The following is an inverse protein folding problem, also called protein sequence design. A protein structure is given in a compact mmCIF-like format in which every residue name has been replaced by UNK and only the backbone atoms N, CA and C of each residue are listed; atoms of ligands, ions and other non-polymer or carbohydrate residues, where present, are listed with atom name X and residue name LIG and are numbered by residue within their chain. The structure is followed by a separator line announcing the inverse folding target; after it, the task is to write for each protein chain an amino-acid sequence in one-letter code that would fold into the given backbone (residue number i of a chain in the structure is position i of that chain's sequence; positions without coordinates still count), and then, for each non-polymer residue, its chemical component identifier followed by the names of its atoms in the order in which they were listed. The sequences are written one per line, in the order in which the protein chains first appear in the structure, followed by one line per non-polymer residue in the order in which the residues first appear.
data_IF_882598927010
#
_entry.id   IF_882598927010
#
_cell.length_a   1.000
_cell.length_b   1.000
_cell.length_c   1.000
_cell.angle_alpha   90.00
_cell.angle_beta   90.00
_cell.angle_gamma   90.00
#
_symmetry.space_group_name_H-M   'P 1'
#
loop_
_entity.id
_entity.type
_entity.pdbx_description
1 polymer ?
2 polymer ?
3 non-polymer ?
4 water ?
#
# COMPACT_ATOMS: atom_id res chain seq x y z
N UNK A 3 70.83 -1.06 -48.64
CA UNK A 3 69.75 -0.08 -48.73
C UNK A 3 68.39 -0.75 -48.54
N UNK A 4 68.31 -2.01 -48.96
CA UNK A 4 67.04 -2.75 -48.92
C UNK A 4 66.86 -3.53 -47.62
N UNK A 5 67.97 -3.87 -46.97
CA UNK A 5 67.91 -4.54 -45.67
C UNK A 5 67.39 -3.55 -44.62
N UNK A 6 67.50 -2.26 -44.93
CA UNK A 6 66.96 -1.21 -44.09
C UNK A 6 65.49 -0.92 -44.44
N UNK A 7 65.22 -0.79 -45.74
CA UNK A 7 63.86 -0.47 -46.19
C UNK A 7 62.87 -1.59 -45.87
N UNK A 8 63.33 -2.85 -45.89
CA UNK A 8 62.45 -3.96 -45.53
C UNK A 8 62.07 -3.87 -44.06
N UNK A 9 63.04 -3.47 -43.24
CA UNK A 9 62.82 -3.33 -41.81
C UNK A 9 61.82 -2.22 -41.51
N UNK A 10 62.04 -1.06 -42.14
CA UNK A 10 61.10 0.06 -41.99
C UNK A 10 59.69 -0.32 -42.47
N UNK A 11 59.63 -0.86 -43.68
CA UNK A 11 58.42 -1.43 -44.26
C UNK A 11 57.63 -2.25 -43.25
N UNK A 12 58.28 -3.32 -42.79
CA UNK A 12 57.70 -4.25 -41.82
C UNK A 12 57.19 -3.50 -40.59
N UNK A 13 58.01 -2.59 -40.07
CA UNK A 13 57.64 -1.81 -38.89
C UNK A 13 56.34 -1.04 -39.08
N UNK A 14 56.19 -0.36 -40.21
CA UNK A 14 54.98 0.45 -40.41
C UNK A 14 53.76 -0.45 -40.62
N UNK A 15 53.96 -1.58 -41.31
CA UNK A 15 52.83 -2.51 -41.51
C UNK A 15 52.34 -3.04 -40.15
N UNK A 16 53.29 -3.36 -39.28
CA UNK A 16 52.99 -3.83 -37.94
C UNK A 16 52.25 -2.75 -37.15
N UNK A 17 52.75 -1.51 -37.23
CA UNK A 17 52.13 -0.40 -36.52
C UNK A 17 50.67 -0.21 -36.89
N UNK A 18 50.38 -0.10 -38.18
CA UNK A 18 49.01 0.20 -38.58
C UNK A 18 48.09 -1.00 -38.38
N UNK A 19 48.64 -2.20 -38.47
CA UNK A 19 47.83 -3.39 -38.23
C UNK A 19 47.46 -3.49 -36.75
N UNK A 20 48.41 -3.14 -35.88
CA UNK A 20 48.17 -3.18 -34.45
C UNK A 20 47.21 -2.07 -34.02
N UNK A 21 47.29 -0.91 -34.67
CA UNK A 21 46.36 0.18 -34.35
C UNK A 21 44.94 -0.21 -34.75
N UNK A 22 44.82 -0.86 -35.91
CA UNK A 22 43.50 -1.22 -36.41
C UNK A 22 42.88 -2.29 -35.51
N UNK A 23 43.68 -3.28 -35.13
CA UNK A 23 43.20 -4.32 -34.25
C UNK A 23 42.86 -3.76 -32.87
N UNK A 24 43.70 -2.87 -32.36
CA UNK A 24 43.48 -2.27 -31.05
C UNK A 24 42.14 -1.53 -31.01
N UNK A 25 41.84 -0.76 -32.05
CA UNK A 25 40.56 -0.04 -32.09
C UNK A 25 39.38 -1.02 -32.15
N UNK A 26 39.50 -2.02 -33.04
CA UNK A 26 38.48 -3.06 -33.17
C UNK A 26 38.20 -3.74 -31.83
N UNK A 27 39.26 -4.02 -31.09
CA UNK A 27 39.19 -4.70 -29.81
C UNK A 27 38.62 -3.77 -28.76
N UNK A 28 38.81 -2.47 -28.97
CA UNK A 28 38.25 -1.50 -28.04
C UNK A 28 36.74 -1.43 -28.09
N UNK A 29 36.16 -1.27 -29.28
CA UNK A 29 34.70 -1.13 -29.27
C UNK A 29 34.04 -2.53 -29.25
N UNK A 30 34.79 -3.58 -29.57
CA UNK A 30 34.30 -4.94 -29.32
C UNK A 30 34.18 -5.13 -27.80
N UNK A 31 35.16 -4.58 -27.08
CA UNK A 31 35.13 -4.56 -25.64
C UNK A 31 33.90 -3.81 -25.14
N UNK A 32 33.68 -2.62 -25.69
CA UNK A 32 32.58 -1.77 -25.24
C UNK A 32 31.22 -2.44 -25.45
N UNK A 33 31.07 -3.14 -26.57
CA UNK A 33 29.84 -3.87 -26.86
C UNK A 33 29.68 -5.08 -25.94
N UNK A 34 30.78 -5.72 -25.58
CA UNK A 34 30.69 -6.87 -24.68
C UNK A 34 30.22 -6.38 -23.30
N UNK A 35 30.72 -5.20 -22.92
CA UNK A 35 30.34 -4.58 -21.66
C UNK A 35 28.84 -4.23 -21.70
N UNK A 36 28.43 -3.64 -22.82
CA UNK A 36 27.02 -3.28 -23.01
C UNK A 36 26.09 -4.49 -22.92
N UNK A 37 26.51 -5.59 -23.54
CA UNK A 37 25.71 -6.81 -23.53
C UNK A 37 25.57 -7.35 -22.11
N UNK A 38 26.70 -7.51 -21.43
CA UNK A 38 26.68 -8.05 -20.07
C UNK A 38 25.84 -7.19 -19.13
N UNK A 39 26.00 -5.88 -19.23
CA UNK A 39 25.27 -4.96 -18.36
C UNK A 39 23.77 -4.92 -18.68
N UNK A 40 23.43 -4.99 -19.96
CA UNK A 40 22.03 -4.92 -20.35
C UNK A 40 21.29 -6.20 -19.95
N UNK A 41 22.00 -7.32 -19.99
CA UNK A 41 21.42 -8.59 -19.56
C UNK A 41 21.25 -8.62 -18.04
N UNK A 42 22.27 -8.14 -17.35
CA UNK A 42 22.32 -8.16 -15.89
C UNK A 42 21.24 -7.26 -15.32
N UNK A 43 21.01 -6.15 -16.00
CA UNK A 43 19.94 -5.23 -15.69
C UNK A 43 18.60 -5.98 -15.65
N UNK A 44 18.30 -6.66 -16.74
CA UNK A 44 17.03 -7.37 -16.85
C UNK A 44 16.87 -8.46 -15.82
N UNK A 45 17.95 -9.19 -15.52
CA UNK A 45 17.84 -10.23 -14.51
C UNK A 45 17.50 -9.61 -13.14
N UNK A 46 18.16 -8.50 -12.85
CA UNK A 46 18.00 -7.85 -11.55
C UNK A 46 16.58 -7.30 -11.41
N UNK A 47 16.14 -6.61 -12.44
CA UNK A 47 14.82 -6.01 -12.47
C UNK A 47 13.72 -7.03 -12.37
N UNK A 48 13.88 -8.13 -13.09
CA UNK A 48 12.89 -9.21 -13.05
C UNK A 48 12.76 -9.79 -11.64
N UNK A 49 13.90 -10.00 -10.98
CA UNK A 49 13.90 -10.54 -9.62
C UNK A 49 13.20 -9.52 -8.70
N UNK A 50 13.48 -8.25 -8.97
CA UNK A 50 12.90 -7.16 -8.20
C UNK A 50 11.38 -7.13 -8.30
N UNK A 51 10.87 -7.26 -9.54
CA UNK A 51 9.42 -7.27 -9.74
C UNK A 51 8.79 -8.43 -9.00
N UNK A 52 9.45 -9.59 -9.02
CA UNK A 52 8.88 -10.75 -8.34
C UNK A 52 8.72 -10.51 -6.83
N UNK A 53 9.81 -10.12 -6.18
CA UNK A 53 9.78 -9.91 -4.73
C UNK A 53 8.78 -8.82 -4.33
N UNK A 54 8.84 -7.72 -5.07
CA UNK A 54 8.01 -6.56 -4.80
C UNK A 54 6.52 -6.85 -4.94
N UNK A 55 6.16 -7.60 -5.97
CA UNK A 55 4.74 -7.89 -6.20
C UNK A 55 4.23 -8.92 -5.19
N UNK A 56 5.11 -9.79 -4.71
CA UNK A 56 4.68 -10.69 -3.63
C UNK A 56 4.36 -9.86 -2.38
N UNK A 57 5.19 -8.84 -2.15
CA UNK A 57 4.96 -7.98 -0.99
C UNK A 57 3.66 -7.17 -1.13
N UNK A 58 3.39 -6.73 -2.35
CA UNK A 58 2.21 -5.92 -2.63
C UNK A 58 0.95 -6.74 -2.43
N UNK A 59 1.01 -8.02 -2.77
CA UNK A 59 -0.12 -8.92 -2.55
C UNK A 59 -0.36 -9.20 -1.09
N UNK A 60 0.72 -9.28 -0.33
CA UNK A 60 0.57 -9.46 1.12
C UNK A 60 -0.15 -8.24 1.68
N UNK A 61 0.21 -7.07 1.15
CA UNK A 61 -0.42 -5.81 1.55
C UNK A 61 -1.91 -5.80 1.23
N UNK A 62 -2.27 -6.13 -0.01
CA UNK A 62 -3.68 -6.17 -0.41
C UNK A 62 -4.51 -7.09 0.49
N UNK A 63 -3.99 -8.29 0.74
CA UNK A 63 -4.71 -9.25 1.58
C UNK A 63 -4.89 -8.70 3.00
N UNK A 64 -3.87 -8.03 3.51
CA UNK A 64 -3.96 -7.44 4.84
C UNK A 64 -5.02 -6.34 4.88
N UNK A 65 -5.07 -5.54 3.82
CA UNK A 65 -6.07 -4.49 3.70
C UNK A 65 -7.48 -5.06 3.72
N UNK A 66 -7.67 -6.18 3.03
CA UNK A 66 -8.99 -6.80 2.98
C UNK A 66 -9.40 -7.36 4.35
N UNK A 67 -8.43 -7.95 5.06
CA UNK A 67 -8.69 -8.38 6.43
C UNK A 67 -9.15 -7.21 7.30
N UNK A 68 -8.44 -6.09 7.19
CA UNK A 68 -8.78 -4.90 7.96
C UNK A 68 -10.19 -4.39 7.63
N UNK A 69 -10.52 -4.37 6.35
CA UNK A 69 -11.84 -3.94 5.90
C UNK A 69 -12.94 -4.82 6.49
N UNK A 70 -12.70 -6.13 6.52
CA UNK A 70 -13.68 -7.06 7.08
C UNK A 70 -13.90 -6.81 8.57
N UNK A 71 -12.79 -6.67 9.29
CA UNK A 71 -12.80 -6.38 10.72
C UNK A 71 -13.63 -5.13 10.97
N UNK A 72 -13.40 -4.10 10.17
CA UNK A 72 -14.13 -2.85 10.26
C UNK A 72 -15.62 -3.02 10.01
N UNK A 73 -15.98 -3.86 9.04
CA UNK A 73 -17.39 -4.14 8.74
C UNK A 73 -18.10 -4.71 9.97
N UNK A 74 -17.44 -5.67 10.61
CA UNK A 74 -18.04 -6.30 11.78
C UNK A 74 -18.18 -5.32 12.94
N UNK A 75 -17.17 -4.47 13.09
CA UNK A 75 -17.17 -3.50 14.18
C UNK A 75 -18.23 -2.43 13.95
N UNK A 76 -18.48 -2.11 12.69
CA UNK A 76 -19.56 -1.20 12.32
C UNK A 76 -20.90 -1.79 12.75
N UNK A 77 -21.10 -3.08 12.46
CA UNK A 77 -22.35 -3.73 12.88
C UNK A 77 -22.53 -3.70 14.41
N UNK A 78 -21.49 -4.10 15.12
CA UNK A 78 -21.51 -4.12 16.58
C UNK A 78 -21.84 -2.73 17.13
N UNK A 79 -21.24 -1.71 16.51
CA UNK A 79 -21.51 -0.33 16.87
C UNK A 79 -22.98 0.02 16.62
N UNK A 80 -23.55 -0.55 15.55
CA UNK A 80 -24.93 -0.27 15.21
C UNK A 80 -25.90 -0.91 16.20
N UNK A 81 -25.44 -1.93 16.93
CA UNK A 81 -26.30 -2.56 17.94
C UNK A 81 -26.14 -1.99 19.35
N UNK A 82 -25.62 -0.77 19.46
CA UNK A 82 -25.39 -0.18 20.78
C UNK A 82 -25.81 1.29 20.84
N UNK A 83 -26.03 1.78 22.05
CA UNK A 83 -26.31 3.20 22.26
C UNK A 83 -25.07 3.89 22.79
N UNK A 84 -24.81 5.09 22.27
CA UNK A 84 -23.56 5.78 22.58
C UNK A 84 -23.80 7.21 23.08
N UNK A 85 -22.94 7.65 23.98
CA UNK A 85 -22.97 9.02 24.46
C UNK A 85 -22.70 9.96 23.30
N UNK A 86 -23.51 11.01 23.16
CA UNK A 86 -23.33 11.94 22.05
C UNK A 86 -22.16 12.90 22.30
N UNK A 87 -21.85 13.18 23.57
CA UNK A 87 -20.82 14.16 23.92
C UNK A 87 -19.43 13.56 23.76
N UNK A 88 -19.13 12.55 24.57
CA UNK A 88 -17.92 11.77 24.38
C UNK A 88 -18.49 10.62 23.59
N UNK A 89 -17.74 9.55 23.36
CA UNK A 89 -18.31 8.46 22.57
C UNK A 89 -18.25 7.13 23.30
N UNK A 90 -18.31 7.20 24.63
CA UNK A 90 -18.45 6.02 25.45
C UNK A 90 -19.88 5.50 25.35
N UNK A 91 -20.13 4.29 25.82
CA UNK A 91 -21.47 3.70 25.74
C UNK A 91 -22.45 4.44 26.62
N UNK A 92 -23.68 4.61 26.14
CA UNK A 92 -24.68 5.41 26.83
C UNK A 92 -25.48 4.64 27.88
N UNK A 93 -25.91 5.34 28.92
CA UNK A 93 -26.73 4.76 29.98
C UNK A 93 -27.92 5.65 30.36
N UNK A 94 -27.93 6.88 29.83
CA UNK A 94 -29.02 7.83 30.09
C UNK A 94 -29.65 8.23 28.76
N UNK A 95 -30.97 8.18 28.68
CA UNK A 95 -31.67 8.57 27.47
C UNK A 95 -32.31 9.94 27.60
N UNK A 96 -31.95 10.88 26.72
CA UNK A 96 -32.60 12.18 26.74
C UNK A 96 -33.75 12.19 25.74
N UNK A 97 -33.40 12.12 24.46
CA UNK A 97 -34.38 12.07 23.39
C UNK A 97 -33.77 11.41 22.16
N UNK A 98 -34.41 11.59 21.01
CA UNK A 98 -34.03 10.89 19.79
C UNK A 98 -32.57 11.11 19.39
N UNK A 99 -31.85 10.00 19.22
CA UNK A 99 -30.43 10.01 18.88
C UNK A 99 -29.60 10.83 19.86
N UNK A 100 -30.06 10.93 21.10
CA UNK A 100 -29.39 11.73 22.10
C UNK A 100 -29.38 11.03 23.46
N UNK A 101 -28.30 10.30 23.70
CA UNK A 101 -28.10 9.62 24.96
C UNK A 101 -26.72 9.97 25.51
N UNK A 102 -26.48 9.66 26.78
CA UNK A 102 -25.23 10.04 27.43
C UNK A 102 -24.73 8.94 28.38
N UNK A 103 -23.42 8.93 28.61
CA UNK A 103 -22.82 7.99 29.54
C UNK A 103 -22.95 8.53 30.96
N UNK A 104 -23.05 9.85 31.06
CA UNK A 104 -23.01 10.52 32.36
C UNK A 104 -23.74 11.85 32.33
N UNK A 105 -24.03 12.39 33.51
CA UNK A 105 -24.68 13.69 33.63
C UNK A 105 -23.72 14.80 33.22
N UNK A 106 -22.43 14.61 33.48
CA UNK A 106 -21.39 15.55 33.07
C UNK A 106 -21.41 15.79 31.57
N UNK A 107 -21.47 14.70 30.81
CA UNK A 107 -21.51 14.78 29.36
C UNK A 107 -22.83 15.41 28.90
N UNK A 108 -23.90 15.09 29.62
CA UNK A 108 -25.21 15.66 29.33
C UNK A 108 -25.15 17.19 29.45
N UNK A 109 -24.51 17.68 30.50
CA UNK A 109 -24.41 19.12 30.72
C UNK A 109 -23.52 19.78 29.68
N UNK A 110 -22.43 19.10 29.33
CA UNK A 110 -21.51 19.62 28.32
C UNK A 110 -22.20 19.77 26.97
N UNK A 111 -22.86 18.71 26.52
CA UNK A 111 -23.55 18.73 25.23
C UNK A 111 -24.73 19.69 25.29
N UNK A 112 -25.34 19.81 26.47
CA UNK A 112 -26.45 20.74 26.68
C UNK A 112 -25.98 22.16 26.37
N UNK A 113 -24.93 22.60 27.05
CA UNK A 113 -24.44 23.97 26.85
C UNK A 113 -23.77 24.16 25.49
N UNK A 114 -23.30 23.07 24.88
CA UNK A 114 -22.65 23.18 23.59
C UNK A 114 -23.66 23.39 22.46
N UNK A 115 -24.68 22.56 22.40
CA UNK A 115 -25.70 22.68 21.36
C UNK A 115 -27.09 22.15 21.73
N UNK A 116 -27.16 21.11 22.56
CA UNK A 116 -28.42 20.39 22.75
C UNK A 116 -29.54 21.17 23.42
N UNK A 117 -29.19 22.27 24.06
CA UNK A 117 -30.16 23.18 24.64
C UNK A 117 -31.19 23.69 23.64
N UNK A 118 -30.72 23.97 22.42
CA UNK A 118 -31.54 24.60 21.40
C UNK A 118 -32.25 23.55 20.56
N UNK A 119 -32.02 22.28 20.88
CA UNK A 119 -32.42 21.21 19.96
C UNK A 119 -33.15 20.05 20.65
N UNK A 120 -33.04 19.98 21.99
CA UNK A 120 -33.69 18.91 22.75
C UNK A 120 -35.19 18.80 22.46
N UNK A 121 -35.61 17.64 22.00
CA UNK A 121 -37.02 17.42 21.71
C UNK A 121 -37.74 16.57 22.76
N UNK A 122 -37.16 16.50 23.96
CA UNK A 122 -37.81 15.74 25.03
C UNK A 122 -39.06 16.45 25.50
N UNK A 123 -40.13 15.67 25.62
CA UNK A 123 -41.38 16.09 26.26
C UNK A 123 -41.10 16.90 27.52
N UNK B 7 59.54 -14.26 -49.91
CA UNK B 7 60.39 -13.08 -50.02
C UNK B 7 60.37 -12.25 -48.73
N UNK B 8 60.13 -10.95 -48.87
CA UNK B 8 59.97 -10.08 -47.71
C UNK B 8 58.54 -10.15 -47.21
N UNK B 9 57.61 -10.30 -48.14
CA UNK B 9 56.18 -10.36 -47.81
C UNK B 9 55.85 -11.51 -46.87
N UNK B 10 56.43 -12.68 -47.12
CA UNK B 10 56.23 -13.83 -46.23
C UNK B 10 56.65 -13.50 -44.80
N UNK B 11 57.81 -12.86 -44.67
CA UNK B 11 58.31 -12.44 -43.37
C UNK B 11 57.35 -11.48 -42.68
N UNK B 12 57.03 -10.39 -43.37
CA UNK B 12 56.15 -9.36 -42.83
C UNK B 12 54.80 -9.95 -42.41
N UNK B 13 54.19 -10.72 -43.31
CA UNK B 13 52.91 -11.37 -43.03
C UNK B 13 52.98 -12.27 -41.81
N UNK B 14 54.07 -13.03 -41.70
CA UNK B 14 54.29 -13.90 -40.55
C UNK B 14 54.29 -13.10 -39.23
N UNK B 15 55.22 -12.15 -39.14
CA UNK B 15 55.37 -11.38 -37.90
C UNK B 15 54.14 -10.54 -37.56
N UNK B 16 53.50 -9.97 -38.58
CA UNK B 16 52.28 -9.20 -38.38
C UNK B 16 51.17 -10.09 -37.83
N UNK B 17 51.01 -11.27 -38.42
CA UNK B 17 49.99 -12.21 -37.96
C UNK B 17 50.22 -12.56 -36.49
N UNK B 18 51.45 -12.93 -36.14
CA UNK B 18 51.72 -13.39 -34.78
C UNK B 18 51.63 -12.24 -33.77
N UNK B 19 51.90 -11.02 -34.25
CA UNK B 19 51.77 -9.83 -33.41
C UNK B 19 50.30 -9.55 -33.14
N UNK B 20 49.47 -9.78 -34.16
CA UNK B 20 48.04 -9.54 -34.03
C UNK B 20 47.42 -10.58 -33.08
N UNK B 21 47.92 -11.81 -33.14
CA UNK B 21 47.43 -12.84 -32.23
C UNK B 21 47.79 -12.50 -30.80
N UNK B 22 49.01 -12.00 -30.60
CA UNK B 22 49.44 -11.66 -29.23
C UNK B 22 48.69 -10.44 -28.66
N UNK B 23 48.49 -9.42 -29.48
CA UNK B 23 47.77 -8.23 -29.03
C UNK B 23 46.31 -8.58 -28.73
N UNK B 24 45.70 -9.36 -29.60
CA UNK B 24 44.33 -9.83 -29.38
C UNK B 24 44.23 -10.60 -28.07
N UNK B 25 45.19 -11.48 -27.86
CA UNK B 25 45.21 -12.25 -26.67
C UNK B 25 45.20 -11.38 -25.45
N UNK B 26 46.03 -10.33 -25.42
CA UNK B 26 46.07 -9.45 -24.26
C UNK B 26 44.80 -8.60 -24.07
N UNK B 27 44.26 -8.10 -25.18
CA UNK B 27 43.12 -7.22 -25.11
C UNK B 27 41.82 -7.95 -24.76
N UNK B 28 41.73 -9.24 -25.08
CA UNK B 28 40.55 -10.00 -24.65
C UNK B 28 40.58 -10.24 -23.14
N UNK B 29 41.78 -10.23 -22.55
CA UNK B 29 41.89 -10.34 -21.11
C UNK B 29 41.46 -9.00 -20.50
N UNK B 30 41.78 -7.93 -21.19
CA UNK B 30 41.36 -6.64 -20.77
C UNK B 30 39.86 -6.55 -20.81
N UNK B 31 39.29 -7.11 -21.85
CA UNK B 31 37.85 -7.10 -22.07
C UNK B 31 37.12 -7.91 -21.00
N UNK B 32 37.64 -9.09 -20.69
CA UNK B 32 37.09 -9.91 -19.62
C UNK B 32 37.09 -9.15 -18.30
N UNK B 33 38.17 -8.42 -18.04
CA UNK B 33 38.27 -7.65 -16.80
C UNK B 33 37.31 -6.47 -16.76
N UNK B 34 37.12 -5.82 -17.90
CA UNK B 34 36.20 -4.68 -17.98
C UNK B 34 34.75 -5.12 -17.80
N UNK B 35 34.43 -6.26 -18.39
CA UNK B 35 33.09 -6.82 -18.27
C UNK B 35 32.80 -7.20 -16.83
N UNK B 36 33.75 -7.87 -16.20
CA UNK B 36 33.60 -8.25 -14.79
C UNK B 36 33.41 -7.03 -13.88
N UNK B 37 34.23 -6.00 -14.11
CA UNK B 37 34.13 -4.77 -13.33
C UNK B 37 32.75 -4.12 -13.48
N UNK B 38 32.32 -3.91 -14.71
CA UNK B 38 31.01 -3.30 -14.99
C UNK B 38 29.87 -4.08 -14.34
N UNK B 39 29.96 -5.40 -14.43
CA UNK B 39 28.93 -6.27 -13.90
C UNK B 39 28.88 -6.16 -12.37
N UNK B 40 30.04 -6.06 -11.74
CA UNK B 40 30.06 -5.95 -10.28
C UNK B 40 29.53 -4.60 -9.81
N UNK B 41 29.83 -3.56 -10.60
CA UNK B 41 29.38 -2.23 -10.26
C UNK B 41 27.86 -2.14 -10.34
N UNK B 42 27.28 -2.68 -11.41
CA UNK B 42 25.83 -2.63 -11.54
C UNK B 42 25.17 -3.59 -10.56
N UNK B 43 25.84 -4.70 -10.24
CA UNK B 43 25.34 -5.62 -9.22
C UNK B 43 25.07 -4.89 -7.91
N UNK B 44 26.10 -4.24 -7.38
CA UNK B 44 25.94 -3.55 -6.11
C UNK B 44 24.96 -2.39 -6.21
N UNK B 45 25.02 -1.69 -7.35
CA UNK B 45 24.15 -0.55 -7.56
C UNK B 45 22.67 -0.96 -7.57
N UNK B 46 22.36 -2.05 -8.28
CA UNK B 46 20.99 -2.52 -8.41
C UNK B 46 20.49 -3.06 -7.09
N UNK B 47 21.40 -3.57 -6.26
CA UNK B 47 20.99 -4.07 -4.96
C UNK B 47 20.62 -2.90 -4.08
N UNK B 48 21.41 -1.85 -4.14
CA UNK B 48 21.09 -0.67 -3.33
C UNK B 48 19.76 -0.02 -3.74
N UNK B 49 19.56 0.09 -5.05
CA UNK B 49 18.32 0.68 -5.57
C UNK B 49 17.15 -0.19 -5.16
N UNK B 50 17.37 -1.50 -5.19
CA UNK B 50 16.35 -2.49 -4.84
C UNK B 50 15.88 -2.42 -3.42
N UNK B 51 16.83 -2.42 -2.49
CA UNK B 51 16.48 -2.36 -1.09
C UNK B 51 15.77 -1.05 -0.83
N UNK B 52 16.24 0.00 -1.53
CA UNK B 52 15.69 1.34 -1.37
C UNK B 52 14.20 1.34 -1.73
N UNK B 53 13.91 0.85 -2.93
CA UNK B 53 12.53 0.79 -3.42
C UNK B 53 11.67 -0.10 -2.54
N UNK B 54 12.18 -1.24 -2.10
CA UNK B 54 11.36 -2.15 -1.29
C UNK B 54 10.98 -1.47 0.02
N UNK B 55 11.93 -0.72 0.59
CA UNK B 55 11.69 -0.11 1.88
C UNK B 55 10.73 1.08 1.75
N UNK B 56 10.82 1.80 0.64
CA UNK B 56 9.86 2.89 0.41
C UNK B 56 8.46 2.34 0.19
N UNK B 57 8.37 1.20 -0.50
CA UNK B 57 7.07 0.58 -0.75
C UNK B 57 6.43 0.06 0.54
N UNK B 58 7.25 -0.51 1.42
CA UNK B 58 6.73 -1.02 2.69
C UNK B 58 6.31 0.13 3.60
N UNK B 59 7.03 1.25 3.53
CA UNK B 59 6.67 2.39 4.34
C UNK B 59 5.36 2.97 3.79
N UNK B 60 5.18 2.87 2.46
CA UNK B 60 3.91 3.25 1.85
C UNK B 60 2.78 2.39 2.39
N UNK B 61 3.06 1.12 2.59
CA UNK B 61 2.06 0.22 3.15
C UNK B 61 1.68 0.67 4.54
N UNK B 62 2.67 0.92 5.38
CA UNK B 62 2.41 1.39 6.74
C UNK B 62 1.54 2.65 6.75
N UNK B 63 1.90 3.60 5.89
CA UNK B 63 1.16 4.85 5.83
C UNK B 63 -0.29 4.61 5.42
N UNK B 64 -0.49 3.73 4.45
CA UNK B 64 -1.85 3.41 4.00
C UNK B 64 -2.66 2.74 5.10
N UNK B 65 -2.02 1.85 5.84
CA UNK B 65 -2.67 1.17 6.96
C UNK B 65 -3.15 2.20 7.98
N UNK B 66 -2.33 3.21 8.25
CA UNK B 66 -2.71 4.23 9.23
C UNK B 66 -3.82 5.16 8.71
N UNK B 67 -3.74 5.59 7.45
CA UNK B 67 -4.88 6.28 6.83
C UNK B 67 -6.18 5.49 6.99
N UNK B 68 -6.14 4.20 6.66
CA UNK B 68 -7.34 3.37 6.75
C UNK B 68 -7.85 3.28 8.19
N UNK B 69 -6.93 3.20 9.14
CA UNK B 69 -7.31 3.15 10.55
C UNK B 69 -8.04 4.43 10.97
N UNK B 70 -7.52 5.58 10.53
CA UNK B 70 -8.12 6.86 10.87
C UNK B 70 -9.51 7.00 10.27
N UNK B 71 -9.62 6.67 8.99
CA UNK B 71 -10.86 6.71 8.30
C UNK B 71 -11.87 5.84 8.98
N UNK B 72 -11.48 4.64 9.31
CA UNK B 72 -12.34 3.71 10.01
C UNK B 72 -12.82 4.28 11.34
N UNK B 73 -11.92 4.93 12.06
CA UNK B 73 -12.30 5.57 13.32
C UNK B 73 -13.39 6.63 13.12
N UNK B 74 -13.22 7.46 12.10
CA UNK B 74 -14.20 8.51 11.84
C UNK B 74 -15.55 7.90 11.42
N UNK B 75 -15.51 6.78 10.69
CA UNK B 75 -16.75 6.12 10.28
C UNK B 75 -17.45 5.49 11.48
N UNK B 76 -16.66 5.00 12.42
CA UNK B 76 -17.18 4.48 13.69
C UNK B 76 -17.89 5.58 14.45
N UNK B 77 -17.26 6.75 14.52
CA UNK B 77 -17.85 7.89 15.21
C UNK B 77 -19.18 8.30 14.56
N UNK B 78 -19.16 8.44 13.24
CA UNK B 78 -20.37 8.80 12.51
C UNK B 78 -21.48 7.79 12.76
N UNK B 79 -21.11 6.50 12.79
CA UNK B 79 -22.07 5.45 13.08
C UNK B 79 -22.63 5.60 14.49
N UNK B 80 -21.78 6.01 15.43
CA UNK B 80 -22.19 6.18 16.82
C UNK B 80 -23.12 7.37 16.97
N UNK B 81 -23.06 8.30 16.02
CA UNK B 81 -23.87 9.51 16.13
C UNK B 81 -25.18 9.37 15.31
N UNK B 82 -25.58 8.13 15.05
CA UNK B 82 -26.79 7.84 14.29
C UNK B 82 -27.59 6.70 14.93
N UNK B 83 -28.87 6.63 14.57
CA UNK B 83 -29.73 5.53 15.00
C UNK B 83 -29.93 4.54 13.87
N UNK B 84 -29.89 3.25 14.19
CA UNK B 84 -29.94 2.22 13.17
C UNK B 84 -31.06 1.21 13.43
N UNK B 85 -31.62 0.69 12.35
CA UNK B 85 -32.63 -0.36 12.45
C UNK B 85 -32.00 -1.59 13.09
N UNK B 86 -32.67 -2.15 14.09
CA UNK B 86 -32.14 -3.29 14.80
C UNK B 86 -32.20 -4.53 13.92
N UNK B 87 -33.13 -4.52 12.96
CA UNK B 87 -33.35 -5.65 12.08
C UNK B 87 -32.37 -5.75 10.90
N UNK B 88 -32.42 -4.77 10.00
CA UNK B 88 -31.52 -4.74 8.83
C UNK B 88 -30.29 -3.83 8.91
N UNK B 89 -30.12 -3.13 10.02
CA UNK B 89 -29.01 -2.20 10.25
C UNK B 89 -28.93 -1.03 9.27
N UNK B 90 -30.01 -0.72 8.59
CA UNK B 90 -30.12 0.53 7.85
C UNK B 90 -30.54 1.62 8.82
N UNK B 91 -30.51 2.88 8.38
CA UNK B 91 -30.84 3.99 9.28
C UNK B 91 -32.29 3.89 9.76
N UNK B 92 -32.51 4.22 11.02
CA UNK B 92 -33.80 4.04 11.66
C UNK B 92 -34.73 5.22 11.38
N UNK B 93 -36.03 4.96 11.37
CA UNK B 93 -37.00 6.01 11.11
C UNK B 93 -38.14 5.96 12.14
N UNK B 94 -38.21 4.84 12.87
CA UNK B 94 -39.23 4.62 13.88
C UNK B 94 -38.61 4.23 15.22
N UNK B 95 -39.05 4.84 16.31
CA UNK B 95 -38.52 4.51 17.63
C UNK B 95 -39.49 3.65 18.44
N UNK B 96 -39.03 2.48 18.88
CA UNK B 96 -39.86 1.65 19.75
C UNK B 96 -39.51 1.89 21.21
N UNK B 97 -38.31 1.49 21.60
CA UNK B 97 -37.81 1.70 22.96
C UNK B 97 -36.28 1.69 22.97
N UNK B 98 -35.70 1.52 24.16
CA UNK B 98 -34.26 1.64 24.34
C UNK B 98 -33.47 0.71 23.43
N UNK B 99 -32.54 1.30 22.66
CA UNK B 99 -31.71 0.58 21.72
C UNK B 99 -32.53 -0.23 20.72
N UNK B 100 -33.75 0.22 20.45
CA UNK B 100 -34.65 -0.50 19.56
C UNK B 100 -35.43 0.43 18.63
N UNK B 101 -34.87 0.65 17.45
CA UNK B 101 -35.51 1.46 16.43
C UNK B 101 -35.52 0.66 15.12
N UNK B 102 -36.31 1.12 14.15
CA UNK B 102 -36.48 0.39 12.90
C UNK B 102 -36.55 1.33 11.70
N UNK B 103 -36.19 0.81 10.53
CA UNK B 103 -36.25 1.57 9.29
C UNK B 103 -37.66 1.54 8.71
N UNK B 104 -38.39 0.49 9.02
CA UNK B 104 -39.69 0.25 8.40
C UNK B 104 -40.59 -0.57 9.32
N UNK B 105 -41.89 -0.60 9.00
CA UNK B 105 -42.85 -1.35 9.79
C UNK B 105 -42.61 -2.85 9.59
N UNK B 106 -42.16 -3.20 8.40
CA UNK B 106 -41.80 -4.58 8.07
C UNK B 106 -40.75 -5.13 9.04
N UNK B 107 -39.69 -4.35 9.22
CA UNK B 107 -38.61 -4.74 10.12
C UNK B 107 -39.11 -4.77 11.57
N UNK B 108 -39.96 -3.81 11.92
CA UNK B 108 -40.53 -3.76 13.26
C UNK B 108 -41.31 -5.01 13.61
N UNK B 109 -42.20 -5.44 12.73
CA UNK B 109 -43.02 -6.62 12.98
C UNK B 109 -42.19 -7.90 12.89
N UNK B 110 -41.22 -7.92 11.98
CA UNK B 110 -40.34 -9.08 11.86
C UNK B 110 -39.63 -9.31 13.18
N UNK B 111 -38.99 -8.25 13.69
CA UNK B 111 -38.25 -8.33 14.94
C UNK B 111 -39.18 -8.52 16.13
N UNK B 112 -40.38 -7.97 16.05
CA UNK B 112 -41.37 -8.13 17.10
C UNK B 112 -41.69 -9.60 17.30
N UNK B 113 -42.16 -10.24 16.24
CA UNK B 113 -42.58 -11.63 16.33
C UNK B 113 -41.39 -12.56 16.50
N UNK B 114 -40.20 -12.10 16.13
CA UNK B 114 -39.00 -12.90 16.28
C UNK B 114 -38.54 -12.98 17.74
N UNK B 115 -38.42 -11.82 18.41
CA UNK B 115 -37.98 -11.81 19.80
C UNK B 115 -38.53 -10.65 20.64
N UNK B 116 -38.76 -9.51 20.00
CA UNK B 116 -38.99 -8.26 20.74
C UNK B 116 -40.29 -8.22 21.57
N UNK B 117 -41.22 -9.13 21.30
CA UNK B 117 -42.41 -9.25 22.15
C UNK B 117 -42.01 -9.44 23.60
N UNK B 118 -41.03 -10.30 23.78
CA UNK B 118 -40.59 -10.68 25.07
C UNK B 118 -39.72 -9.69 25.84
N UNK B 119 -39.21 -8.66 25.21
CA UNK B 119 -38.24 -7.77 25.84
C UNK B 119 -38.56 -6.28 25.73
N UNK B 120 -39.55 -5.94 24.91
CA UNK B 120 -39.96 -4.55 24.69
C UNK B 120 -40.18 -3.79 25.99
N UNK B 121 -39.46 -2.68 26.15
CA UNK B 121 -39.59 -1.85 27.36
C UNK B 121 -40.49 -0.65 27.10
N UNK B 122 -41.25 -0.69 26.01
CA UNK B 122 -42.13 0.43 25.65
C UNK B 122 -43.38 0.48 26.54
N UNK B 123 -44.03 1.63 26.55
CA UNK B 123 -45.34 1.86 27.14
C UNK B 123 -46.27 0.65 27.08
N UNK C 1 -33.47 24.13 33.16
CA UNK C 1 -34.11 23.82 31.88
C UNK C 1 -33.58 22.51 31.28
N UNK C 2 -32.39 22.11 31.73
CA UNK C 2 -31.85 20.80 31.38
C UNK C 2 -32.67 19.70 32.02
N UNK C 3 -33.18 18.77 31.19
CA UNK C 3 -34.06 17.71 31.71
C UNK C 3 -33.32 16.83 32.71
N UNK C 4 -34.00 16.44 33.78
CA UNK C 4 -33.42 15.50 34.72
C UNK C 4 -33.51 14.08 34.18
N UNK C 5 -32.36 13.47 33.94
CA UNK C 5 -32.31 12.13 33.38
C UNK C 5 -32.00 11.06 34.42
N UNK C 6 -32.59 9.89 34.25
CA UNK C 6 -32.27 8.72 35.05
C UNK C 6 -31.63 7.66 34.16
N UNK C 7 -30.82 6.77 34.75
CA UNK C 7 -30.28 5.63 34.00
C UNK C 7 -31.40 4.75 33.46
N UNK C 8 -31.21 4.16 32.27
CA UNK C 8 -32.25 3.35 31.67
C UNK C 8 -32.28 1.93 32.23
N UNK D 1 -50.84 -6.47 20.16
CA UNK D 1 -50.17 -5.73 21.22
C UNK D 1 -48.86 -5.11 20.74
N UNK D 2 -48.41 -5.51 19.55
CA UNK D 2 -47.26 -4.83 18.95
C UNK D 2 -47.64 -3.37 18.76
N UNK D 3 -46.84 -2.48 19.37
CA UNK D 3 -47.15 -1.05 19.37
C UNK D 3 -47.15 -0.46 17.96
N UNK D 4 -48.11 0.43 17.71
CA UNK D 4 -48.10 1.20 16.48
C UNK D 4 -47.08 2.31 16.64
N UNK D 5 -46.08 2.34 15.77
CA UNK D 5 -45.03 3.33 15.88
C UNK D 5 -45.28 4.47 14.89
N UNK D 6 -44.88 5.67 15.28
CA UNK D 6 -44.93 6.82 14.41
C UNK D 6 -43.51 7.20 14.03
N UNK D 7 -43.33 7.80 12.84
CA UNK D 7 -42.00 8.26 12.44
C UNK D 7 -41.39 9.31 13.37
N UNK D 8 -40.08 9.22 13.58
CA UNK D 8 -39.39 10.16 14.45
C UNK D 8 -38.93 11.41 13.72
N UNK D 9 -37.82 11.26 13.00
CA UNK D 9 -37.16 12.34 12.26
C UNK D 9 -36.55 13.38 13.19
#
# INVERSE_FOLDING_TARGET
SDRMKSDHKRETERVVREALEKLRSEMEEEKRQAVNKAVANMQGEMDRKCKQVKEKCKEEFVEEIKKLATQHKQLISQTKKKQWCYNCEEEAMYHCCWNTSYCSIKCQQEHWHAEHKRTCRRKR
SDRMKSDHKRETERVVREALEKLRSEMEEEKRQAVNKAVANMQGEMDRKCKQVKEKCKEEFVEEIKKLATQHKQLISQTKKKQWCYNCEEEAMYHCCWNTSYCSIKCQQEHWHAEHKRTCRRKR
SMPELSPVL
SMPELSPVL
#
